data_IF_286722042198
#
_entry.id   IF_286722042198
#
_cell.length_a   1.000
_cell.length_b   1.000
_cell.length_c   1.000
_cell.angle_alpha   90.00
_cell.angle_beta   90.00
_cell.angle_gamma   90.00
#
_symmetry.space_group_name_H-M   'P 1'
#
loop_
_entity.id
_entity.type
_entity.pdbx_description
1 polymer ?
#
# COMPACT_ATOMS: atom_id res chain seq x y z
N UNK A 1 1.45 9.63 -1.97
CA UNK A 1 0.29 8.82 -2.77
C UNK A 1 -0.78 9.95 -3.15
N UNK A 2 -1.29 9.51 -4.41
CA UNK A 2 -2.15 11.29 -4.76
C UNK A 2 -3.41 10.27 -5.04
N UNK A 3 -4.49 11.45 -5.09
CA UNK A 3 -5.38 11.08 -4.98
C UNK A 3 -6.21 12.56 -5.26
N UNK A 4 -7.27 12.75 -5.85
CA UNK A 4 -8.23 14.32 -6.65
C UNK A 4 -8.43 14.81 -5.04
N UNK A 5 -9.41 15.79 -5.28
CA UNK A 5 -8.97 16.74 -3.84
C UNK A 5 -9.98 16.23 -3.19
N UNK A 6 -11.53 15.34 -3.49
CA UNK A 6 -12.64 15.13 -3.23
C UNK A 6 -12.34 13.43 -2.70
N UNK A 7 -11.01 12.89 -2.88
CA UNK A 7 -10.57 11.86 -2.20
C UNK A 7 -11.24 10.57 -3.20
N UNK A 8 -11.69 10.71 -4.12
CA UNK A 8 -12.58 9.87 -4.97
C UNK A 8 -11.96 8.36 -5.09
N UNK A 9 -10.45 8.10 -5.10
CA UNK A 9 -9.60 6.52 -5.47
C UNK A 9 -9.68 6.30 -3.91
N UNK A 10 -9.90 7.08 -3.15
CA UNK A 10 -10.23 6.55 -1.62
C UNK A 10 -11.46 5.69 -0.86
N UNK A 11 -12.74 6.86 -2.01
CA UNK A 11 -13.99 6.51 -1.35
C UNK A 11 -14.20 5.56 -2.47
N UNK A 12 -13.84 4.92 -3.40
CA UNK A 12 -14.16 3.50 -4.42
C UNK A 12 -14.51 2.31 -4.06
N UNK A 13 -13.51 1.99 -2.66
CA UNK A 13 -13.65 0.68 -2.02
C UNK A 13 -15.15 1.02 -1.31
N UNK A 14 -15.57 2.44 -0.68
CA UNK A 14 -16.60 2.16 -0.13
C UNK A 14 -18.11 2.39 -0.82
N UNK A 15 -17.77 2.79 -2.20
CA UNK A 15 -19.03 2.08 -2.83
C UNK A 15 -19.09 0.84 -3.43
N UNK A 16 -18.21 -0.25 -3.26
CA UNK A 16 -18.08 -1.39 -3.71
C UNK A 16 -17.50 -1.63 -4.98
N UNK A 17 -17.30 -0.35 -5.55
CA UNK A 17 -16.30 -0.57 -7.04
C UNK A 17 -15.04 -1.17 -7.01
N UNK A 18 -14.77 -2.20 -7.40
CA UNK A 18 -13.86 -3.16 -7.44
C UNK A 18 -12.52 -2.48 -8.69
N UNK A 19 -13.61 -1.73 -9.47
CA UNK A 19 -12.46 -0.49 -10.59
C UNK A 19 -11.10 0.42 -9.85
N UNK A 20 -10.10 0.05 -9.00
CA UNK A 20 -10.03 1.22 -8.64
C UNK A 20 -8.47 1.18 -8.80
N UNK A 21 -7.86 2.88 -9.21
CA UNK A 21 -6.76 3.18 -9.63
C UNK A 21 -6.29 3.59 -7.68
N UNK A 22 -4.81 3.46 -7.79
CA UNK A 22 -3.69 3.79 -6.88
C UNK A 22 -3.05 4.98 -7.55
N UNK A 23 -2.34 5.68 -7.41
CA UNK A 23 -1.54 6.48 -7.93
C UNK A 23 -0.05 7.14 -6.47
N UNK A 24 0.89 6.83 -7.01
CA UNK A 24 1.89 7.37 -6.09
C UNK A 24 3.24 7.33 -6.90
N UNK A 25 4.13 7.97 -6.16
CA UNK A 25 5.14 8.47 -6.33
C UNK A 25 5.90 7.59 -5.29
N UNK A 26 7.67 6.80 -5.61
CA UNK A 26 8.21 5.97 -4.91
C UNK A 26 9.52 6.43 -5.24
N UNK A 27 10.10 6.09 -3.98
CA UNK A 27 11.54 6.44 -4.15
C UNK A 27 12.25 5.36 -3.14
N UNK A 28 13.56 4.77 -3.84
CA UNK A 28 14.07 3.39 -3.10
C UNK A 28 15.37 4.22 -2.42
N UNK A 29 15.30 4.26 -1.36
CA UNK A 29 16.68 4.80 -0.72
C UNK A 29 17.64 4.31 -1.19
N UNK A 30 18.08 3.22 -0.72
CA UNK A 30 19.34 2.31 -0.83
C UNK A 30 19.80 2.17 -2.59
N UNK A 31 19.13 2.40 -3.48
CA UNK A 31 19.57 2.40 -4.56
C UNK A 31 19.50 3.88 -5.52
N UNK A 32 18.76 4.81 -4.50
CA UNK A 32 18.24 6.07 -5.27
C UNK A 32 17.17 6.12 -6.51
N UNK A 33 16.82 5.28 -6.64
CA UNK A 33 15.72 5.31 -7.62
C UNK A 33 14.55 5.42 -7.66
N UNK A 34 13.68 6.50 -8.15
CA UNK A 34 12.56 6.69 -8.15
C UNK A 34 11.24 6.62 -9.11
N UNK A 35 10.61 6.26 -9.02
CA UNK A 35 9.58 6.01 -9.79
C UNK A 35 8.05 6.79 -9.69
N UNK A 36 7.38 7.10 -11.10
CA UNK A 36 5.77 7.09 -10.47
C UNK A 36 5.05 5.81 -11.04
N UNK A 37 4.38 5.44 -10.34
CA UNK A 37 3.35 4.08 -10.31
C UNK A 37 1.94 4.60 -9.89
N UNK A 38 0.91 3.74 -11.27
CA UNK A 38 -0.38 3.39 -11.33
C UNK A 38 -0.52 2.12 -11.28
N UNK A 39 -1.18 2.22 -10.28
CA UNK A 39 -1.60 0.24 -9.86
C UNK A 39 -3.58 0.25 -10.15
N UNK A 40 -3.91 -0.01 -11.07
CA UNK A 40 -5.19 0.11 -11.93
C UNK A 40 -5.46 -1.92 -11.65
N UNK A 41 -6.59 -1.75 -11.00
CA UNK A 41 -7.60 -2.88 -10.47
C UNK A 41 -8.43 -3.04 -11.86
N UNK A 42 -8.90 -4.19 -12.31
CA UNK A 42 -9.18 -4.56 -13.41
C UNK A 42 -10.81 -5.61 -13.04
N UNK A 43 -11.99 -5.13 -14.06
CA UNK A 43 -13.10 -6.10 -13.38
C UNK A 43 -12.83 -7.33 -13.68
N UNK A 44 -11.85 -8.03 -14.04
CA UNK A 44 -11.60 -9.54 -13.91
C UNK A 44 -10.58 -10.10 -12.69
N UNK A 45 -10.48 -8.84 -12.05
CA UNK A 45 -10.19 -9.02 -10.46
C UNK A 45 -8.46 -8.94 -10.45
N UNK A 46 -7.72 -8.48 -11.71
CA UNK A 46 -6.49 -8.58 -11.83
C UNK A 46 -6.00 -6.87 -12.27
N UNK A 47 -4.85 -6.94 -11.19
CA UNK A 47 -3.95 -5.30 -10.91
C UNK A 47 -2.89 -5.60 -11.98
N UNK A 48 -2.55 -5.08 -12.62
CA UNK A 48 -1.69 -3.76 -13.36
C UNK A 48 -1.35 -3.11 -13.13
N UNK A 49 0.37 -2.93 -12.83
CA UNK A 49 1.02 -2.45 -12.52
C UNK A 49 1.99 -1.65 -13.50
N UNK A 50 1.92 -0.17 -13.80
CA UNK A 50 2.33 0.23 -14.58
C UNK A 50 3.73 1.64 -13.69
N UNK A 51 5.02 1.37 -14.26
CA UNK A 51 5.72 2.69 -13.81
C UNK A 51 6.91 3.41 -14.32
N UNK A 52 6.33 4.98 -14.42
CA UNK A 52 7.63 5.49 -14.35
C UNK A 52 8.81 6.00 -14.24
N UNK A 53 10.27 5.53 -14.39
CA UNK A 53 11.32 6.22 -14.13
C UNK A 53 10.92 7.72 -13.72
N UNK A 54 11.59 8.60 -12.62
CA UNK A 54 11.81 9.70 -12.39
C UNK A 54 13.32 9.69 -11.67
N UNK A 55 13.74 11.11 -11.89
CA UNK A 55 15.11 12.08 -11.04
C UNK A 55 14.79 11.64 -9.47
N UNK A 56 13.57 12.00 -9.07
CA UNK A 56 13.50 12.28 -7.54
C UNK A 56 11.77 12.03 -7.47
N UNK A 57 11.17 12.34 -6.17
CA UNK A 57 10.31 11.52 -5.81
C UNK A 57 9.73 13.07 -6.23
N UNK A 58 8.52 12.54 -6.77
CA UNK A 58 7.21 13.49 -7.16
C UNK A 58 6.58 13.82 -6.03
N UNK A 59 6.84 15.53 -4.99
CA UNK A 59 5.88 15.99 -4.23
C UNK A 59 4.75 16.56 -4.55
N UNK A 60 4.51 16.80 -5.47
CA UNK A 60 3.40 17.85 -6.32
C UNK A 60 2.93 16.61 -7.49
N UNK A 61 2.18 17.34 -8.10
CA UNK A 61 1.59 16.85 -9.21
C UNK A 61 2.22 17.76 -10.27
N UNK A 62 3.10 16.71 -10.93
CA UNK A 62 3.95 17.26 -12.25
C UNK A 62 3.32 17.05 -13.27
N UNK A 63 3.70 17.45 -14.28
CA UNK A 63 3.18 17.52 -16.22
C UNK A 63 3.88 15.89 -16.40
N UNK A 64 4.39 15.60 -16.30
CA UNK A 64 5.07 14.05 -16.36
C UNK A 64 4.35 12.97 -15.82
N UNK A 65 3.40 12.98 -13.99
CA UNK A 65 3.26 12.05 -13.73
C UNK A 65 1.08 12.58 -14.24
N UNK A 66 0.75 13.71 -14.59
CA UNK A 66 -0.42 13.83 -15.14
C UNK A 66 -0.71 12.62 -16.36
N UNK A 67 0.62 13.57 -17.51
CA UNK A 67 0.47 12.36 -18.86
C UNK A 67 0.61 11.26 -18.66
N UNK A 68 1.84 10.56 -17.36
CA UNK A 68 1.32 8.77 -17.06
C UNK A 68 0.45 8.31 -16.73
N UNK A 69 -0.48 9.37 -16.19
CA UNK A 69 -1.73 8.81 -15.34
C UNK A 69 -2.51 8.44 -16.68
N UNK A 70 -2.79 9.81 -17.35
CA UNK A 70 -4.03 9.83 -18.39
C UNK A 70 -3.38 8.67 -19.05
N UNK A 71 -2.12 8.30 -19.45
CA UNK A 71 -2.10 7.18 -20.75
C UNK A 71 -2.26 6.15 -19.98
N UNK A 72 -2.63 5.48 -18.47
CA UNK A 72 -2.64 4.22 -18.31
C UNK A 72 -3.76 4.13 -17.25
N UNK A 73 -4.39 6.04 -16.56
CA UNK A 73 -5.50 5.52 -16.03
C UNK A 73 -6.71 5.86 -16.99
N UNK A 74 -7.61 4.50 -16.79
CA UNK A 74 -9.19 4.44 -18.18
C UNK A 74 -10.08 5.84 -17.49
N UNK A 75 -9.75 6.65 -16.17
CA UNK A 75 -10.96 7.59 -16.13
C UNK A 75 -9.85 9.02 -16.42
N UNK A 76 -10.65 9.76 -16.63
CA UNK A 76 -10.00 11.02 -16.34
C UNK A 76 -9.89 11.59 -14.58
N UNK A 77 -8.12 10.78 -14.55
CA UNK A 77 -7.83 11.45 -12.90
C UNK A 77 -7.34 12.91 -13.35
N UNK A 78 -8.05 14.12 -13.04
CA UNK A 78 -7.91 15.13 -13.17
C UNK A 78 -7.23 15.40 -11.78
N UNK A 79 -6.74 16.61 -11.50
CA UNK A 79 -6.46 17.47 -10.20
C UNK A 79 -5.73 16.59 -9.14
N UNK A 80 -4.81 15.59 -9.59
CA UNK A 80 -3.81 14.72 -8.50
C UNK A 80 -3.61 15.03 -7.65
N UNK A 81 -3.63 15.58 -5.85
CA UNK A 81 -2.46 15.79 -5.21
C UNK A 81 -2.36 14.78 -4.40
N UNK A 82 -0.60 15.40 -4.16
CA UNK A 82 -0.38 14.69 -2.59
C UNK A 82 -1.31 14.44 -1.78
N UNK A 83 -1.45 13.19 -1.21
CA UNK A 83 -2.48 12.85 0.27
C UNK A 83 -1.85 12.70 1.06
N UNK A 84 -0.91 11.16 1.56
CA UNK A 84 -0.07 10.67 2.16
C UNK A 84 1.25 10.49 1.69
N UNK A 85 1.96 10.29 2.61
CA UNK A 85 3.31 9.69 2.93
C UNK A 85 3.44 8.35 2.93
N UNK A 86 4.11 7.43 2.83
CA UNK A 86 3.78 6.17 3.62
C UNK A 86 5.31 5.41 3.51
N UNK A 87 5.98 5.36 4.45
CA UNK A 87 7.77 5.44 4.60
C UNK A 87 7.58 4.01 5.79
N UNK A 88 8.47 3.25 4.94
CA UNK A 88 8.81 1.89 5.86
C UNK A 88 10.10 1.55 5.49
N UNK A 89 10.87 0.02 6.10
CA UNK A 89 11.81 -0.42 6.25
C UNK A 89 11.54 -1.58 5.12
N UNK A 90 12.05 -2.13 4.23
CA UNK A 90 11.50 -3.51 3.51
C UNK A 90 12.81 -4.48 3.66
N UNK A 91 13.11 -5.49 4.16
CA UNK A 91 13.36 -6.56 3.81
C UNK A 91 12.29 -7.81 2.88
N UNK A 92 13.20 -8.02 1.96
CA UNK A 92 12.93 -8.31 0.68
C UNK A 92 14.01 -10.20 0.48
N UNK A 93 13.35 -11.24 0.59
CA UNK A 93 13.71 -12.58 0.37
C UNK A 93 13.07 -12.97 -0.71
N UNK A 94 14.20 -13.67 -1.78
CA UNK A 94 13.72 -14.12 -2.91
C UNK A 94 14.14 -15.43 -2.36
N UNK A 95 13.49 -16.70 -3.17
CA UNK A 95 13.62 -17.87 -2.89
C UNK A 95 14.72 -18.41 -3.81
N UNK A 96 15.65 -19.19 -4.02
CA UNK A 96 16.50 -19.95 -4.65
C UNK A 96 16.42 -21.09 -5.09
N UNK A 97 15.25 -21.97 -4.44
CA UNK A 97 14.89 -23.06 -4.94
C UNK A 97 13.93 -23.16 -5.47
N UNK A 98 12.42 -22.27 -5.40
CA UNK A 98 11.10 -21.72 -6.04
C UNK A 98 10.86 -20.29 -6.28
N UNK A 99 9.83 -20.51 -7.31
CA UNK A 99 9.40 -19.10 -7.91
C UNK A 99 8.41 -18.30 -6.44
N UNK A 100 9.25 -17.83 -5.42
CA UNK A 100 8.57 -17.25 -4.21
C UNK A 100 9.11 -16.04 -3.91
N UNK A 101 8.40 -14.91 -3.82
CA UNK A 101 9.36 -13.71 -3.03
C UNK A 101 9.01 -13.34 -1.98
N UNK A 102 9.18 -13.35 -0.73
CA UNK A 102 8.51 -12.84 0.34
C UNK A 102 9.20 -11.36 0.76
N UNK A 103 8.13 -10.23 1.26
CA UNK A 103 8.70 -8.95 1.66
C UNK A 103 8.17 -8.38 2.81
N UNK A 104 8.91 -7.99 3.66
CA UNK A 104 8.60 -7.98 5.09
C UNK A 104 8.38 -6.22 5.11
N UNK A 105 7.60 -5.88 5.37
CA UNK A 105 7.84 -4.32 5.76
C UNK A 105 7.58 -3.52 7.09
N UNK A 106 8.46 -2.66 7.82
CA UNK A 106 8.63 -2.60 9.15
C UNK A 106 8.37 -1.41 9.36
N UNK A 107 8.38 -1.04 10.58
CA UNK A 107 8.67 0.54 10.91
C UNK A 107 7.57 1.68 10.03
N UNK A 108 6.27 0.96 10.15
CA UNK A 108 5.37 1.60 8.60
C UNK A 108 4.65 2.80 9.57
N UNK A 109 5.44 3.90 8.88
CA UNK A 109 4.82 5.31 8.95
C UNK A 109 3.88 5.93 8.03
N UNK A 110 3.03 6.98 8.30
CA UNK A 110 2.05 7.47 7.75
C UNK A 110 2.18 9.19 7.87
N UNK A 111 2.42 9.45 6.60
CA UNK A 111 2.15 11.32 7.37
C UNK A 111 1.55 12.23 6.54
N UNK A 112 0.80 13.10 6.67
CA UNK A 112 0.39 13.99 5.42
C UNK A 112 1.20 15.67 6.04
N UNK A 113 0.83 16.87 5.73
CA UNK A 113 1.16 18.05 6.22
C UNK A 113 0.77 18.47 7.81
N UNK A 114 -0.46 17.87 7.92
CA UNK A 114 -1.06 18.14 9.64
C UNK A 114 -0.28 17.26 10.40
N UNK A 115 -0.35 15.71 10.28
CA UNK A 115 0.02 14.77 11.17
C UNK A 115 0.65 13.94 10.67
N UNK A 116 1.14 12.92 11.60
CA UNK A 116 2.08 11.57 11.37
C UNK A 116 1.59 10.49 11.99
N UNK A 117 1.16 9.29 12.16
CA UNK A 117 1.40 7.95 12.87
C UNK A 117 2.13 6.92 11.99
N UNK A 118 2.64 6.50 13.63
CA UNK A 118 3.46 5.29 13.45
C UNK A 118 2.58 3.91 13.98
N UNK A 119 3.33 3.09 13.07
CA UNK A 119 2.57 1.95 13.93
C UNK A 119 3.78 1.04 14.28
N UNK A 120 4.29 0.77 15.46
CA UNK A 120 5.02 0.46 15.70
C UNK A 120 5.24 -1.01 16.43
N UNK A 121 5.90 -2.27 16.42
CA UNK A 121 5.83 -3.52 16.67
C UNK A 121 4.73 -3.63 15.49
N UNK A 122 4.53 -3.67 14.42
CA UNK A 122 3.52 -4.12 13.26
C UNK A 122 4.29 -4.33 12.22
N UNK A 123 4.42 -5.38 11.86
CA UNK A 123 5.28 -6.28 10.42
C UNK A 123 4.45 -6.29 9.49
N UNK A 124 4.20 -6.18 8.31
CA UNK A 124 3.50 -6.40 6.88
C UNK A 124 4.03 -7.71 6.21
N UNK A 125 3.98 -8.58 6.30
CA UNK A 125 4.52 -10.04 5.45
C UNK A 125 3.56 -10.30 4.13
N UNK A 126 4.66 -9.61 2.80
CA UNK A 126 3.71 -10.42 1.96
C UNK A 126 4.41 -11.83 0.81
N UNK A 127 3.62 -12.89 0.91
CA UNK A 127 4.43 -13.56 0.16
C UNK A 127 3.79 -13.08 -1.34
N UNK A 128 4.60 -13.87 -2.38
CA UNK A 128 4.43 -13.66 -3.85
C UNK A 128 4.96 -15.30 -4.65
N UNK A 129 3.73 -15.64 -4.97
CA UNK A 129 4.18 -16.90 -5.68
C UNK A 129 3.62 -17.21 -7.04
N UNK A 130 4.44 -17.65 -7.92
CA UNK A 130 3.93 -17.82 -9.80
C UNK A 130 2.49 -18.43 -9.41
N UNK A 131 2.33 -19.23 -8.59
CA UNK A 131 1.04 -20.59 -8.01
C UNK A 131 0.49 -20.81 -6.72
N UNK A 132 -0.36 -20.67 -6.30
CA UNK A 132 -1.24 -21.16 -5.46
C UNK A 132 0.20 -22.19 -4.92
N UNK A 133 1.26 -22.46 -3.89
CA UNK A 133 1.76 -23.53 -3.19
C UNK A 133 1.77 -23.65 -1.77
N UNK A 134 1.03 -24.77 -1.77
CA UNK A 134 1.09 -25.49 -0.03
C UNK A 134 2.19 -25.61 0.63
N UNK A 135 3.00 -25.42 0.05
CA UNK A 135 4.90 -25.87 0.37
C UNK A 135 5.55 -24.61 0.59
N UNK A 136 4.71 -23.36 0.90
CA UNK A 136 5.49 -22.47 1.19
C UNK A 136 6.24 -22.45 2.85
N UNK A 137 7.49 -22.77 2.93
CA UNK A 137 7.84 -22.50 4.51
C UNK A 137 7.73 -21.47 5.23
N UNK A 138 7.13 -20.07 4.48
CA UNK A 138 7.02 -18.66 5.28
C UNK A 138 5.69 -19.03 5.84
N UNK A 139 4.58 -19.71 5.10
CA UNK A 139 3.22 -19.89 5.29
C UNK A 139 3.09 -21.09 6.52
N UNK A 140 3.85 -22.16 5.77
CA UNK A 140 3.80 -23.32 7.04
C UNK A 140 4.37 -22.76 8.47
N UNK A 141 4.85 -21.96 8.53
CA UNK A 141 5.50 -21.51 9.70
C UNK A 141 4.50 -20.35 10.49
N UNK A 142 3.70 -19.51 9.31
CA UNK A 142 2.74 -19.02 9.97
C UNK A 142 1.74 -19.46 10.54
N UNK A 143 1.15 -20.22 9.65
CA UNK A 143 -0.14 -21.50 10.12
C UNK A 143 0.63 -21.85 11.39
N UNK A 144 1.21 -22.56 11.88
CA UNK A 144 2.08 -23.17 12.99
C UNK A 144 2.42 -22.41 14.17
N UNK A 145 2.20 -21.00 14.01
CA UNK A 145 2.73 -20.08 15.09
C UNK A 145 0.90 -19.64 14.84
N UNK A 146 -0.52 -20.02 14.28
CA UNK A 146 -1.35 -19.33 14.14
C UNK A 146 -1.80 -18.20 13.99
N UNK A 147 -0.98 -17.44 13.31
CA UNK A 147 -1.39 -16.16 12.18
C UNK A 147 -2.45 -16.64 11.21
N UNK A 148 -3.02 -15.78 11.04
CA UNK A 148 -3.87 -16.25 9.97
C UNK A 148 -3.73 -14.91 9.01
N UNK A 149 -3.97 -15.01 7.64
CA UNK A 149 -3.39 -14.37 6.70
C UNK A 149 -4.44 -13.33 6.52
N UNK A 150 -4.33 -12.06 7.35
CA UNK A 150 -4.82 -10.85 6.67
C UNK A 150 -4.00 -9.67 5.67
N UNK A 151 -4.86 -8.30 5.32
CA UNK A 151 -3.60 -7.65 4.70
C UNK A 151 -4.91 -6.27 4.68
N UNK A 152 -3.88 -5.30 3.83
CA UNK A 152 -5.08 -4.06 4.20
C UNK A 152 -4.20 -2.82 2.86
N UNK A 153 -4.78 -1.87 2.30
CA UNK A 153 -3.97 -1.12 1.56
C UNK A 153 -3.65 0.16 1.95
N UNK A 154 -2.44 -0.17 1.95
CA UNK A 154 -1.43 1.40 2.93
C UNK A 154 -2.23 2.44 3.04
N UNK A 155 -2.58 2.85 1.30
CA UNK A 155 -3.03 3.66 1.31
C UNK A 155 -4.46 4.07 1.57
N UNK A 156 -5.31 2.99 2.10
CA UNK A 156 -6.92 3.23 2.40
C UNK A 156 -6.62 3.16 4.10
N UNK A 157 -5.24 2.45 4.83
CA UNK A 157 -5.32 2.85 5.62
C UNK A 157 -4.79 3.87 6.41
N UNK A 158 -3.85 4.42 5.40
CA UNK A 158 -3.05 5.91 5.62
C UNK A 158 -3.68 6.83 5.80
N UNK A 159 -5.23 6.90 4.72
CA UNK A 159 -6.07 7.97 4.61
C UNK A 159 -6.64 7.75 6.10
N UNK A 160 -7.65 6.52 6.10
CA UNK A 160 -8.37 6.51 7.18
C UNK A 160 -7.64 6.65 8.84
N UNK A 161 -6.54 6.74 9.40
CA UNK A 161 -5.49 7.08 9.98
C UNK A 161 -5.79 8.49 9.83
N UNK A 162 -4.89 9.36 8.88
CA UNK A 162 -4.79 10.39 8.71
C UNK A 162 -5.90 11.31 8.18
N UNK A 163 -7.14 11.61 7.96
CA UNK A 163 -8.16 11.94 7.75
C UNK A 163 -9.30 11.43 8.53
N UNK A 164 -9.51 11.90 9.54
CA UNK A 164 -10.56 11.62 10.63
C UNK A 164 -12.19 11.70 10.30
N UNK A 165 -11.83 12.73 9.57
CA UNK A 165 -13.27 13.79 8.84
C UNK A 165 -13.35 12.78 7.72
N UNK A 166 -13.01 12.17 7.46
CA UNK A 166 -13.34 10.87 5.58
C UNK A 166 -13.99 10.07 6.13
N UNK A 167 -14.87 9.54 5.40
CA UNK A 167 -16.09 7.82 6.02
C UNK A 167 -14.42 7.56 5.84
N UNK A 168 -14.42 6.36 7.27
CA UNK A 168 -13.76 5.15 6.95
C UNK A 168 -14.18 3.42 7.62
N UNK A 169 -15.74 3.99 7.73
CA UNK A 169 -16.52 2.66 8.51
C UNK A 169 -15.74 1.30 7.38
N UNK A 170 -15.81 1.12 6.35
CA UNK A 170 -15.42 -0.04 5.60
C UNK A 170 -13.83 -0.25 6.12
N UNK A 171 -13.23 0.45 6.94
CA UNK A 171 -11.79 0.04 6.99
C UNK A 171 -12.13 -0.37 9.06
N UNK A 172 -12.99 0.43 9.37
CA UNK A 172 -12.69 0.04 10.81
C UNK A 172 -12.11 -1.80 11.53
N UNK A 173 -12.75 -2.66 10.74
CA UNK A 173 -12.51 -4.02 11.71
C UNK A 173 -10.77 -3.94 11.65
N UNK A 174 -10.44 -3.77 10.30
CA UNK A 174 -8.51 -3.29 10.12
C UNK A 174 -7.90 -2.39 11.23
N UNK A 175 -8.36 -1.18 11.53
CA UNK A 175 -8.29 -0.04 12.32
C UNK A 175 -7.96 -0.80 13.68
N UNK A 176 -9.30 -1.60 14.22
CA UNK A 176 -8.98 -2.37 15.25
C UNK A 176 -8.19 -3.21 15.32
N UNK A 177 -7.96 -4.07 14.42
CA UNK A 177 -7.00 -5.17 14.26
C UNK A 177 -5.46 -4.71 14.38
N UNK A 178 -5.16 -3.35 13.55
CA UNK A 178 -3.96 -2.60 13.91
C UNK A 178 -3.74 -2.49 15.27
N UNK A 179 -4.89 -1.92 16.08
CA UNK A 179 -5.11 -0.86 17.69
C UNK A 179 -4.50 -2.41 18.26
N UNK A 180 -4.92 -3.47 18.46
CA UNK A 180 -4.89 -4.53 19.06
C UNK A 180 -3.47 -5.02 18.91
N UNK A 181 -3.02 -5.21 17.60
CA UNK A 181 -1.69 -5.71 17.49
C UNK A 181 -0.23 -4.63 18.02
N UNK A 182 -0.51 -3.61 18.22
CA UNK A 182 0.31 -2.71 18.41
C UNK A 182 0.17 -2.23 20.01
N UNK A 183 -1.12 -2.58 20.36
CA UNK A 183 -1.05 -2.60 21.82
C UNK A 183 -1.33 -3.99 22.56
N UNK A 184 -1.00 -4.64 21.68
CA UNK A 184 -0.67 -6.56 22.60
C UNK A 184 0.68 -6.42 23.53
N UNK A 185 0.85 -6.54 24.89
CA UNK A 185 2.16 -6.36 25.73
C UNK A 185 3.36 -7.47 25.23
N UNK A 186 2.79 -8.20 24.52
CA UNK A 186 3.95 -9.43 24.24
C UNK A 186 4.23 -9.02 22.19
N UNK A 187 4.21 -7.97 21.72
CA UNK A 187 4.82 -7.02 20.69
C UNK A 187 5.14 -5.66 20.92
N UNK A 188 5.17 -5.83 22.55
CA UNK A 188 6.52 -4.16 23.08
C UNK A 188 7.17 -5.18 23.56
N UNK A 189 8.24 -5.33 22.84
CA UNK A 189 9.39 -6.11 23.80
C UNK A 189 10.30 -5.10 22.56
#
# INVERSE_FOLDING_TARGET
YFDPPDFALYLRPHAGKYNGYKVRSRRYLVTGQSFIEVKLKTNKDRTVKRRLPTDGLATSATPALAGFVAAHARASLTGLEPKLWNEFSRITLLSTARQERLTIDLDLRFRNDDRSVALPGLAIAEVKQAGLSRRSTFIEHMHAAAIQPTGFSKYCIGVALLYPHIKHNRFKSKLNLIHKLIEDPRNVN
#
